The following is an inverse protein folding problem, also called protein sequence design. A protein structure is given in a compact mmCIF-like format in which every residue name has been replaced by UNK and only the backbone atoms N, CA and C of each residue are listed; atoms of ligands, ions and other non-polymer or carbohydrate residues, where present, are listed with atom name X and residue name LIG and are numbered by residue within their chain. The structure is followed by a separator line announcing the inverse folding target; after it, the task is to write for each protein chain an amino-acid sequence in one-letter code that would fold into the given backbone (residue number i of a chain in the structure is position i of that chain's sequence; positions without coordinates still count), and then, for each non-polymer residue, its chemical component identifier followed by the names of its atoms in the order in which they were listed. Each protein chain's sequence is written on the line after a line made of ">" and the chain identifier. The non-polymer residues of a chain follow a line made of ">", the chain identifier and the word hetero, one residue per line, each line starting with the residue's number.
data_IF_976292153870
#
_entry.id   IF_976292153870
#
_cell.length_a   1.000
_cell.length_b   1.000
_cell.length_c   1.000
_cell.angle_alpha   90.00
_cell.angle_beta   90.00
_cell.angle_gamma   90.00
#
_symmetry.space_group_name_H-M   'P 1'
#
loop_
_entity.id
_entity.type
_entity.pdbx_description
1 polymer ?
#
# COMPACT_ATOMS: atom_id res chain seq x y z
N UNK A 1 2.38 -4.06 8.97
CA UNK A 1 1.60 -3.54 8.33
C UNK A 1 1.36 -2.55 8.46
N UNK A 2 0.49 -2.56 9.94
CA UNK A 2 -0.38 -1.32 10.53
C UNK A 2 0.38 0.08 11.04
N UNK A 3 1.87 0.06 10.64
CA UNK A 3 2.38 1.12 11.23
C UNK A 3 2.90 1.66 9.68
N UNK A 4 3.02 0.71 8.53
CA UNK A 4 2.96 1.45 7.15
C UNK A 4 1.98 1.96 6.69
N UNK A 5 0.80 1.73 7.16
CA UNK A 5 -0.67 2.04 6.87
C UNK A 5 -0.87 3.65 7.24
N UNK A 6 -0.28 3.29 8.74
CA UNK A 6 -0.58 4.72 9.58
C UNK A 6 0.44 6.02 9.24
N UNK A 7 1.63 5.43 8.78
CA UNK A 7 2.81 6.60 8.21
C UNK A 7 2.35 7.09 6.61
N UNK A 8 1.51 6.46 5.71
CA UNK A 8 1.16 6.63 4.64
C UNK A 8 -0.59 7.39 4.66
N UNK A 9 -1.13 8.15 5.78
CA UNK A 9 -2.69 8.46 5.89
C UNK A 9 -3.89 7.41 5.80
N UNK A 10 -3.76 6.04 5.69
CA UNK A 10 -4.39 5.24 4.88
C UNK A 10 -4.64 4.06 5.75
N UNK A 11 -6.13 3.58 5.56
CA UNK A 11 -6.32 2.03 5.83
C UNK A 11 -5.55 1.27 4.83
N UNK A 12 -5.19 -0.48 5.55
CA UNK A 12 -4.53 -1.48 5.21
C UNK A 12 -4.68 -1.62 3.47
N UNK A 13 -6.44 -1.73 3.78
CA UNK A 13 -6.67 -2.04 2.18
C UNK A 13 -5.97 -1.30 0.81
N UNK A 14 -5.80 -0.09 1.56
CA UNK A 14 -5.73 0.80 0.19
C UNK A 14 -4.05 0.47 0.00
N UNK A 15 -3.31 -0.01 0.46
CA UNK A 15 -1.64 -0.57 0.29
C UNK A 15 -2.13 -1.62 -0.95
N UNK A 16 -2.91 -1.88 -0.82
CA UNK A 16 -3.36 -3.15 -2.39
C UNK A 16 -3.16 -2.74 -3.62
N UNK A 17 -2.46 -2.18 -4.82
CA UNK A 17 -2.43 -2.30 -5.99
C UNK A 17 -3.57 -3.20 -6.84
N UNK A 18 -4.97 -3.03 -6.12
CA UNK A 18 -5.91 -3.74 -6.65
C UNK A 18 -5.29 -3.87 -8.44
N UNK A 19 -5.22 -2.91 -9.47
CA UNK A 19 -4.90 -3.13 -10.69
C UNK A 19 -3.48 -3.67 -10.97
N UNK A 20 -2.85 -4.12 -10.54
CA UNK A 20 -2.03 -5.11 -10.37
C UNK A 20 -2.02 -6.06 -11.00
N UNK A 21 -1.85 -7.27 -12.47
CA UNK A 21 -1.33 -8.00 -12.27
C UNK A 21 -1.22 -9.11 -11.22
N UNK A 22 -0.21 -9.16 -10.26
CA UNK A 22 -0.24 -10.22 -9.02
C UNK A 22 -1.36 -9.87 -8.37
N UNK A 23 -2.23 -9.10 -7.85
CA UNK A 23 -3.11 -8.77 -7.55
C UNK A 23 -4.27 -9.61 -7.83
N UNK A 24 -4.35 -9.39 -9.03
CA UNK A 24 -5.37 -10.41 -9.99
C UNK A 24 -5.08 -11.79 -10.21
N UNK A 25 -3.86 -12.52 -10.28
CA UNK A 25 -4.08 -13.76 -10.01
C UNK A 25 -4.08 -14.52 -8.05
N UNK A 26 -4.15 -13.53 -7.51
CA UNK A 26 -4.28 -14.05 -5.97
C UNK A 26 -5.69 -14.20 -6.25
N UNK A 27 -6.69 -13.47 -6.86
CA UNK A 27 -8.20 -13.82 -6.80
C UNK A 27 -9.08 -13.01 -4.89
N UNK A 28 -8.23 -12.44 -4.32
CA UNK A 28 -8.72 -11.85 -3.31
C UNK A 28 -9.62 -11.30 -3.23
N UNK A 29 -11.03 -11.69 -2.45
CA UNK A 29 -11.82 -9.95 -2.33
C UNK A 29 -11.60 -9.38 -0.95
N UNK A 30 -10.95 -8.40 -0.64
CA UNK A 30 -10.14 -7.31 0.29
C UNK A 30 -11.24 -6.70 0.74
N UNK A 31 -12.48 -6.56 0.27
CA UNK A 31 -13.22 -5.83 0.95
C UNK A 31 -14.20 -6.55 2.15
N UNK A 32 -13.58 -8.18 1.94
CA UNK A 32 -14.19 -8.72 3.39
C UNK A 32 -13.07 -9.53 3.82
N UNK A 33 -12.14 -8.97 3.92
CA UNK A 33 -10.58 -9.36 5.05
C UNK A 33 -11.04 -7.84 5.93
N UNK A 34 -10.15 -8.67 7.29
CA UNK A 34 -9.87 -7.86 8.36
C UNK A 34 -8.37 -7.68 7.53
N UNK A 35 -7.62 -6.04 8.71
CA UNK A 35 -6.76 -6.10 8.65
C UNK A 35 -5.36 -6.80 8.33
N UNK A 36 -5.47 -7.82 9.88
CA UNK A 36 -4.89 -9.00 9.54
C UNK A 36 -4.39 -9.70 8.56
N UNK A 37 -5.73 -10.23 8.30
CA UNK A 37 -5.73 -11.29 6.39
C UNK A 37 -4.31 -10.25 6.02
N UNK A 38 -5.75 -8.94 5.74
CA UNK A 38 -4.78 -8.03 4.56
C UNK A 38 -3.11 -8.00 4.31
N UNK A 39 -2.85 -8.24 5.93
CA UNK A 39 -1.66 -7.67 5.59
C UNK A 39 -0.93 -8.94 6.03
N UNK A 40 -1.27 -10.46 5.92
CA UNK A 40 -0.40 -11.35 5.54
C UNK A 40 -0.48 -11.54 4.10
N UNK A 41 -1.87 -11.34 3.32
CA UNK A 41 -1.85 -11.53 2.19
C UNK A 41 -1.03 -10.78 1.41
N UNK A 42 -0.48 -9.55 1.88
CA UNK A 42 0.66 -8.24 1.38
C UNK A 42 1.99 -9.01 1.44
N UNK A 43 2.44 -9.88 3.42
CA UNK A 43 3.29 -10.43 3.19
C UNK A 43 3.75 -11.58 2.05
N UNK A 44 2.63 -12.25 1.99
CA UNK A 44 2.76 -13.39 1.50
C UNK A 44 3.00 -13.56 -0.35
N UNK A 45 2.43 -12.10 -0.77
CA UNK A 45 2.50 -11.76 -2.49
C UNK A 45 2.83 -9.94 -2.50
N UNK A 46 4.32 -9.69 -1.92
CA UNK A 46 5.15 -8.44 -1.69
C UNK A 46 4.82 -7.55 -3.33
N UNK A 47 4.50 -8.34 -4.16
CA UNK A 47 4.36 -7.06 -5.54
C UNK A 47 2.79 -6.56 -5.88
N UNK A 48 2.11 -7.25 -4.92
CA UNK A 48 0.47 -6.31 -4.54
C UNK A 48 0.69 -5.45 -4.16
N UNK A 49 1.78 -5.08 -3.46
CA UNK A 49 1.82 -3.60 -2.34
C UNK A 49 1.78 -2.26 -3.18
N UNK A 50 1.64 -1.21 -3.40
CA UNK A 50 1.99 0.05 -4.44
C UNK A 50 3.11 0.41 -3.88
N UNK A 51 3.84 0.86 -5.24
CA UNK A 51 5.09 1.35 -5.26
C UNK A 51 5.28 2.40 -6.08
N UNK A 52 6.47 3.13 -6.57
CA UNK A 52 7.53 3.64 -5.68
C UNK A 52 6.73 4.18 -3.88
N UNK A 53 7.30 3.52 -2.67
CA UNK A 53 6.81 3.86 -1.25
C UNK A 53 8.61 5.23 -1.25
N UNK A 54 8.18 6.18 -0.88
CA UNK A 54 8.67 7.09 -0.60
C UNK A 54 8.66 7.46 0.87
N UNK A 55 9.56 7.14 1.72
CA UNK A 55 10.02 8.49 2.97
C UNK A 55 11.07 8.84 3.76
N UNK A 56 10.55 9.77 4.70
CA UNK A 56 11.98 10.40 5.44
C UNK A 56 11.93 10.43 6.69
N UNK A 57 11.39 8.97 6.91
CA UNK A 57 11.60 8.36 8.52
C UNK A 57 10.38 8.82 9.20
N UNK A 58 9.38 10.32 8.90
CA UNK A 58 8.26 10.38 9.73
C UNK A 58 6.72 10.46 8.89
N UNK A 59 6.94 10.81 7.10
CA UNK A 59 5.91 10.31 6.70
C UNK A 59 6.63 9.49 5.57
N UNK A 60 5.73 9.06 4.86
CA UNK A 60 5.07 8.13 3.77
C UNK A 60 4.40 8.49 2.27
N UNK A 61 4.34 8.60 1.15
CA UNK A 61 4.54 8.63 -0.22
C UNK A 61 4.02 7.30 -0.41
N UNK A 62 2.50 6.62 -1.30
CA UNK A 62 2.34 5.42 -1.80
C UNK A 62 2.73 6.07 -3.24
N UNK A 63 3.27 5.05 -4.10
CA UNK A 63 2.70 5.61 -5.98
C UNK A 63 3.17 6.26 -5.97
N UNK A 64 3.30 6.75 -7.39
CA UNK A 64 3.69 8.25 -7.81
C UNK A 64 2.88 9.01 -8.14
N UNK A 65 2.47 9.78 -7.67
CA UNK A 65 1.42 11.59 -8.08
C UNK A 65 2.84 12.71 -7.38
N UNK A 66 2.56 13.58 -8.80
CA UNK A 66 3.71 14.70 -9.12
C UNK A 66 2.98 15.62 -7.90
N UNK A 67 2.07 15.70 -7.78
CA UNK A 67 1.68 17.14 -6.54
C UNK A 67 1.98 16.75 -5.16
N UNK A 68 1.70 15.12 -4.94
CA UNK A 68 2.66 14.72 -3.66
C UNK A 68 4.00 14.28 -3.64
N UNK A 69 4.84 14.15 -4.30
CA UNK A 69 5.56 14.48 -4.70
C UNK A 69 6.75 15.66 -4.10
N UNK A 70 6.05 16.71 -4.61
CA UNK A 70 6.32 18.00 -4.99
C UNK A 70 6.53 18.26 -3.50
N UNK A 71 4.98 18.37 -2.68
CA UNK A 71 4.52 18.30 -1.60
C UNK A 71 5.61 17.72 -0.48
N UNK A 72 6.31 16.83 -0.72
CA UNK A 72 7.65 15.76 0.07
C UNK A 72 8.80 16.28 -0.17
N UNK A 73 8.98 16.54 -1.27
CA UNK A 73 10.35 16.93 -1.61
C UNK A 73 11.05 18.83 -1.58
N UNK A 74 10.08 19.54 -1.26
CA UNK A 74 9.88 20.73 -1.66
C UNK A 74 9.88 21.57 0.18
#
# INVERSE_FOLDING_TARGET
>A
MQILAKLAQKEIKELVNRRSQAFKKVQADIDKMDDEQIADLIIENPRILIRPILSDGSNLVLGFKEENYQQFLG
#
